data_IF_763868361613
#
_entry.id   IF_763868361613
#
_cell.length_a   1.000
_cell.length_b   1.000
_cell.length_c   1.000
_cell.angle_alpha   90.00
_cell.angle_beta   90.00
_cell.angle_gamma   90.00
#
_symmetry.space_group_name_H-M   'P 1'
#
loop_
_entity.id
_entity.type
_entity.pdbx_description
1 polymer ?
#
# COMPACT_ATOMS: atom_id res chain seq x y z
N UNK A 1 -7.88 -6.73 -22.56
CA UNK A 1 -8.92 -5.50 -22.16
C UNK A 1 -9.49 -6.41 -20.65
N UNK A 2 -9.09 -5.70 -19.75
CA UNK A 2 -9.80 -6.14 -18.66
C UNK A 2 -10.84 -5.26 -18.15
N UNK A 3 -11.77 -5.44 -18.11
CA UNK A 3 -13.30 -5.11 -18.58
C UNK A 3 -13.14 -3.59 -17.18
N UNK A 4 -13.60 -2.34 -17.07
CA UNK A 4 -13.67 -1.53 -16.59
C UNK A 4 -14.95 -1.60 -15.37
N UNK A 5 -15.51 -2.26 -15.63
CA UNK A 5 -16.86 -2.66 -14.56
C UNK A 5 -16.20 -3.62 -13.70
N UNK A 6 -14.60 -3.78 -13.58
CA UNK A 6 -14.05 -4.26 -12.05
C UNK A 6 -13.40 -3.23 -11.21
N UNK A 7 -12.99 -2.09 -11.64
CA UNK A 7 -12.54 -0.66 -11.44
C UNK A 7 -13.68 -0.48 -10.14
N UNK A 8 -13.42 -0.16 -9.11
CA UNK A 8 -14.26 0.20 -7.96
C UNK A 8 -15.16 -1.02 -7.91
N UNK A 9 -14.99 -2.36 -8.32
CA UNK A 9 -15.99 -2.87 -7.67
C UNK A 9 -16.09 -3.54 -6.19
N UNK A 10 -17.07 -3.99 -5.73
CA UNK A 10 -16.96 -4.76 -4.39
C UNK A 10 -17.40 -3.85 -3.24
N UNK A 11 -18.28 -2.24 -3.96
CA UNK A 11 -18.51 -1.93 -2.96
C UNK A 11 -19.98 -2.12 -2.67
N UNK A 12 -20.66 -3.34 -2.76
CA UNK A 12 -21.92 -3.64 -2.27
C UNK A 12 -21.98 -4.17 -1.22
N UNK A 13 -23.30 -3.90 0.00
CA UNK A 13 -22.76 -4.34 1.39
C UNK A 13 -22.35 -5.70 1.60
N UNK A 14 -22.53 -6.45 0.85
CA UNK A 14 -22.38 -8.45 0.72
C UNK A 14 -20.59 -8.21 0.92
N UNK A 15 -19.85 -7.24 -0.13
CA UNK A 15 -18.92 -7.21 -0.66
C UNK A 15 -17.96 -6.42 0.51
N UNK A 16 -18.88 -5.37 1.30
CA UNK A 16 -18.19 -4.13 2.75
C UNK A 16 -17.83 -5.65 3.70
N UNK A 17 -18.93 -6.08 4.26
CA UNK A 17 -18.86 -7.39 5.27
C UNK A 17 -17.91 -8.71 4.65
N UNK A 18 -17.80 -9.33 3.77
CA UNK A 18 -17.07 -10.10 3.14
C UNK A 18 -15.46 -9.78 3.55
N UNK A 19 -15.53 -8.09 3.00
CA UNK A 19 -13.95 -7.55 3.38
C UNK A 19 -13.54 -7.42 5.01
N UNK A 20 -14.38 -7.17 5.59
CA UNK A 20 -13.85 -6.94 7.28
C UNK A 20 -13.58 -8.12 7.62
N UNK A 21 -14.31 -9.41 7.32
CA UNK A 21 -14.66 -10.65 7.84
C UNK A 21 -13.00 -11.31 7.71
N UNK A 22 -12.83 -11.22 6.13
CA UNK A 22 -11.71 -11.81 5.49
C UNK A 22 -10.25 -10.97 6.17
N UNK A 23 -10.68 -9.53 6.03
CA UNK A 23 -9.27 -8.80 6.69
C UNK A 23 -9.19 -9.78 8.44
N UNK A 24 -10.36 -9.50 8.79
CA UNK A 24 -10.30 -10.12 9.94
C UNK A 24 -9.47 -11.43 10.17
N UNK A 25 -9.77 -12.16 9.39
CA UNK A 25 -9.30 -13.37 9.76
C UNK A 25 -7.54 -13.24 8.94
N UNK A 26 -7.65 -12.81 7.92
CA UNK A 26 -6.25 -12.18 7.15
C UNK A 26 -5.29 -11.35 8.27
N UNK A 27 -4.95 -10.71 9.22
CA UNK A 27 -4.78 -9.58 9.59
C UNK A 27 -4.53 -10.64 11.20
N UNK A 28 -5.74 -11.23 11.66
CA UNK A 28 -5.83 -12.19 12.98
C UNK A 28 -4.39 -13.15 12.65
N UNK A 29 -4.41 -14.24 11.36
CA UNK A 29 -3.02 -14.87 11.08
C UNK A 29 -2.14 -14.68 10.85
N UNK A 30 -2.25 -13.06 10.14
CA UNK A 30 -0.21 -12.66 10.17
C UNK A 30 0.07 -11.74 11.56
N UNK A 31 -1.03 -11.33 12.39
CA UNK A 31 -0.72 -10.97 13.85
C UNK A 31 0.10 -12.14 14.47
N UNK A 32 -0.61 -13.70 14.58
CA UNK A 32 0.00 -14.82 15.41
C UNK A 32 1.23 -15.13 14.48
N UNK A 33 1.31 -15.19 12.95
CA UNK A 33 2.41 -15.52 12.74
C UNK A 33 3.66 -14.86 12.73
N UNK A 34 3.46 -13.26 12.68
CA UNK A 34 4.34 -12.37 13.00
C UNK A 34 4.74 -11.76 14.52
N UNK A 35 4.11 -12.28 15.27
CA UNK A 35 3.74 -11.32 16.44
C UNK A 35 3.59 -9.81 16.38
N UNK A 36 2.97 -9.74 15.26
CA UNK A 36 2.92 -7.80 14.90
C UNK A 36 2.59 -7.08 15.89
N UNK A 37 3.79 -6.01 15.86
CA UNK A 37 3.64 -4.80 16.85
C UNK A 37 3.47 -3.77 15.73
N UNK A 38 2.59 -3.00 16.09
CA UNK A 38 1.96 -1.94 15.07
C UNK A 38 2.18 0.02 16.03
N UNK A 39 3.52 0.12 15.86
CA UNK A 39 3.44 2.25 16.31
C UNK A 39 3.04 3.03 15.49
N UNK A 40 2.56 4.40 16.10
CA UNK A 40 2.29 5.16 15.15
C UNK A 40 0.87 5.32 14.16
N UNK A 41 0.06 3.71 14.60
CA UNK A 41 -1.15 3.56 13.73
C UNK A 41 -2.13 5.18 14.40
N UNK A 42 -1.80 6.06 14.98
CA UNK A 42 -2.93 7.44 15.57
C UNK A 42 -2.37 7.85 13.94
N UNK A 43 -1.06 7.83 13.53
CA UNK A 43 -0.82 8.97 12.14
C UNK A 43 -1.49 8.55 10.97
N UNK A 44 -2.43 7.37 10.78
CA UNK A 44 -3.11 7.28 10.15
C UNK A 44 -4.61 7.81 9.92
N UNK A 45 -4.94 8.23 8.95
CA UNK A 45 -6.02 9.49 8.66
C UNK A 45 -7.53 8.39 8.97
N UNK A 46 -8.20 8.96 9.86
CA UNK A 46 -9.45 8.18 10.29
C UNK A 46 -10.51 8.59 9.43
N UNK A 47 -10.39 9.74 8.36
CA UNK A 47 -11.28 10.21 7.25
C UNK A 47 -10.39 10.59 6.03
N UNK A 48 -11.40 10.35 5.29
CA UNK A 48 -10.79 10.96 3.90
C UNK A 48 -9.78 10.05 3.26
N UNK A 49 -9.01 10.52 2.00
CA UNK A 49 -8.64 9.68 1.02
C UNK A 49 -6.66 9.83 1.52
N UNK A 50 -6.02 8.92 1.26
CA UNK A 50 -4.86 9.00 1.54
C UNK A 50 -4.05 7.76 0.71
N UNK A 51 -2.55 7.82 0.73
CA UNK A 51 -1.68 7.22 -0.10
C UNK A 51 -0.75 6.31 1.35
N UNK A 52 -0.90 5.22 1.41
CA UNK A 52 -0.26 4.44 2.18
C UNK A 52 0.94 4.02 1.55
N UNK A 53 2.21 4.25 2.06
CA UNK A 53 3.41 3.91 1.26
C UNK A 53 4.27 3.29 2.01
N UNK A 54 4.33 1.74 2.20
CA UNK A 54 5.02 0.80 2.80
C UNK A 54 6.03 0.64 2.45
N UNK A 55 7.13 0.19 2.69
CA UNK A 55 8.55 -0.59 2.35
C UNK A 55 8.07 -1.93 1.67
N UNK A 56 8.87 -2.59 0.70
CA UNK A 56 8.61 -3.69 0.07
C UNK A 56 9.42 -4.95 0.27
N UNK A 57 9.36 -5.46 1.12
CA UNK A 57 10.40 -6.59 0.92
C UNK A 57 9.98 -8.07 1.25
N UNK A 58 8.70 -8.24 1.41
CA UNK A 58 7.94 -9.52 1.41
C UNK A 58 6.76 -9.71 1.33
N UNK A 59 6.15 -10.76 0.84
CA UNK A 59 4.84 -11.00 0.80
C UNK A 59 4.13 -10.93 1.64
N UNK A 60 4.30 -10.70 3.11
CA UNK A 60 3.64 -10.79 3.80
C UNK A 60 3.08 -9.08 4.32
N UNK A 61 4.56 -8.26 3.40
CA UNK A 61 3.60 -6.99 3.91
C UNK A 61 2.34 -6.30 3.25
N UNK A 62 1.90 -6.98 2.15
CA UNK A 62 0.44 -6.38 1.85
C UNK A 62 -0.57 -6.47 3.20
N UNK A 63 -1.08 -8.15 3.97
CA UNK A 63 -1.56 -8.06 4.91
C UNK A 63 -1.18 -7.49 6.04
N UNK A 64 0.66 -7.31 6.15
CA UNK A 64 1.25 -6.34 7.42
C UNK A 64 0.25 -4.57 7.14
N UNK A 65 0.60 -4.55 6.07
CA UNK A 65 -0.49 -2.80 5.69
C UNK A 65 -1.68 -2.62 5.42
N UNK A 66 -2.29 -3.70 5.55
CA UNK A 66 -3.61 -3.84 5.81
C UNK A 66 -4.13 -3.89 7.77
N UNK A 67 -3.12 -4.27 8.17
CA UNK A 67 -3.12 -4.36 9.76
C UNK A 67 -3.03 -2.97 10.56
N UNK A 68 -2.62 -1.97 9.85
CA UNK A 68 -1.85 -0.56 9.89
C UNK A 68 -3.63 -0.01 10.21
N UNK A 69 -4.70 0.18 9.88
CA UNK A 69 -5.86 0.81 9.97
C UNK A 69 -6.90 -0.07 10.04
N UNK A 70 -8.08 -0.11 10.43
CA UNK A 70 -9.49 -0.50 10.39
C UNK A 70 -10.26 -0.67 8.91
N UNK A 71 -10.11 0.57 8.60
CA UNK A 71 -10.15 1.34 7.32
C UNK A 71 -10.34 0.39 6.01
N UNK A 72 -10.95 0.24 5.22
CA UNK A 72 -10.70 -0.53 4.13
C UNK A 72 -9.84 0.01 2.86
N UNK A 73 -8.83 -0.35 2.43
CA UNK A 73 -7.60 -0.17 1.76
C UNK A 73 -7.57 -0.64 0.08
N UNK A 74 -7.54 0.47 -0.59
CA UNK A 74 -7.45 -0.37 -2.01
C UNK A 74 -5.74 -0.80 -2.60
N UNK A 75 -5.92 -1.65 -3.15
CA UNK A 75 -4.50 -2.06 -3.40
C UNK A 75 -4.81 -2.47 -5.29
N UNK A 76 -3.56 -2.08 -5.69
CA UNK A 76 -2.78 -2.58 -6.82
C UNK A 76 -2.71 -3.95 -7.33
N UNK A 77 -3.08 -4.74 -7.96
CA UNK A 77 -2.64 -5.92 -8.21
C UNK A 77 -2.72 -6.03 -10.09
N UNK A 78 -1.74 -6.94 -10.52
CA UNK A 78 -1.46 -7.66 -11.74
C UNK A 78 -2.68 -8.34 -12.24
N UNK A 79 -3.03 -7.40 -13.26
CA UNK A 79 -4.33 -7.78 -13.91
C UNK A 79 -4.22 -9.29 -14.45
N UNK A 80 -3.05 -9.94 -15.06
CA UNK A 80 -3.42 -11.38 -14.80
C UNK A 80 -4.00 -12.12 -13.98
N UNK A 81 -4.00 -11.68 -12.72
CA UNK A 81 -4.87 -12.60 -11.56
C UNK A 81 -5.76 -12.20 -11.67
N UNK A 82 -7.06 -11.28 -12.61
CA UNK A 82 -8.32 -10.71 -12.60
C UNK A 82 -8.86 -11.83 -13.61
N UNK A 83 -8.18 -12.62 -14.26
CA UNK A 83 -8.28 -13.60 -15.33
C UNK A 83 -9.78 -14.40 -15.17
N UNK A 84 -9.67 -15.12 -13.97
CA UNK A 84 -10.57 -16.55 -13.24
C UNK A 84 -11.73 -15.37 -12.58
N UNK A 85 -12.87 -15.74 -12.95
CA UNK A 85 -14.07 -15.29 -11.89
C UNK A 85 -14.30 -15.40 -10.38
N UNK A 86 -14.03 -16.62 -10.36
CA UNK A 86 -13.54 -16.54 -8.63
C UNK A 86 -12.43 -15.63 -7.46
N UNK A 87 -11.67 -15.47 -8.64
CA UNK A 87 -10.49 -14.76 -8.15
C UNK A 87 -10.45 -13.38 -8.55
N UNK A 88 -10.95 -12.98 -9.47
CA UNK A 88 -11.87 -11.49 -9.58
C UNK A 88 -12.31 -10.99 -8.61
N UNK A 89 -14.09 -11.89 -8.52
CA UNK A 89 -14.95 -11.18 -7.22
C UNK A 89 -13.90 -11.20 -6.17
N UNK A 90 -13.18 -12.17 -5.56
CA UNK A 90 -12.40 -12.34 -4.15
C UNK A 90 -11.80 -10.84 -4.13
N UNK A 91 -10.57 -10.82 -5.00
CA UNK A 91 -9.90 -9.81 -5.21
C UNK A 91 -10.67 -8.04 -4.74
N UNK A 92 -11.45 -8.30 -6.06
CA UNK A 92 -12.38 -7.00 -5.57
C UNK A 92 -12.92 -6.64 -4.83
N UNK A 93 -13.31 -7.95 -4.00
CA UNK A 93 -14.29 -7.38 -2.55
C UNK A 93 -13.23 -7.57 -1.64
N UNK A 94 -11.90 -7.89 -1.51
CA UNK A 94 -10.58 -7.36 -0.81
C UNK A 94 -10.17 -6.31 -1.10
N UNK A 95 -10.77 -5.51 -2.24
CA UNK A 95 -10.46 -4.06 -2.47
C UNK A 95 -9.00 -4.22 -3.44
N UNK A 96 -8.88 -5.18 -4.06
CA UNK A 96 -8.28 -5.20 -5.46
C UNK A 96 -8.54 -4.75 -6.24
N UNK A 97 -7.96 -3.90 -7.11
CA UNK A 97 -7.97 -3.92 -8.60
C UNK A 97 -7.02 -3.77 -9.53
N UNK A 98 -7.18 -4.36 -11.03
CA UNK A 98 -6.33 -4.73 -12.12
C UNK A 98 -5.85 -3.29 -12.59
N UNK A 99 -4.37 -3.69 -12.60
CA UNK A 99 -3.30 -2.96 -13.29
C UNK A 99 -2.50 -3.90 -14.70
N UNK A 100 -2.47 -2.62 -15.18
CA UNK A 100 -1.54 -3.77 -16.50
C UNK A 100 -0.19 -3.16 -16.35
N UNK A 101 0.89 -4.20 -15.94
CA UNK A 101 1.97 -4.14 -15.89
C UNK A 101 3.04 -3.59 -17.37
N UNK A 102 3.67 -2.54 -17.64
CA UNK A 102 5.09 -2.88 -18.37
C UNK A 102 4.32 -1.63 -19.41
N UNK A 103 3.44 -1.50 -19.26
CA UNK A 103 3.07 -0.19 -20.29
C UNK A 103 2.99 1.31 -19.80
N UNK A 104 3.66 2.43 -20.18
CA UNK A 104 4.18 3.24 -19.19
C UNK A 104 2.52 4.20 -18.65
N UNK A 105 2.47 3.76 -17.47
CA UNK A 105 1.19 3.70 -16.63
C UNK A 105 0.52 4.36 -16.60
N UNK A 106 0.20 5.28 -17.27
CA UNK A 106 -1.28 6.55 -17.16
C UNK A 106 -1.98 5.59 -16.63
N UNK A 107 -2.35 4.94 -17.57
CA UNK A 107 -4.03 4.44 -16.98
C UNK A 107 -3.76 3.96 -15.41
N UNK A 108 -3.02 3.14 -15.30
CA UNK A 108 -2.42 2.77 -13.76
C UNK A 108 -2.88 3.83 -12.22
N UNK A 109 -2.19 4.35 -13.26
CA UNK A 109 -2.00 6.42 -12.24
C UNK A 109 -3.34 6.69 -12.26
N UNK A 110 -4.21 6.96 -13.74
CA UNK A 110 -5.24 7.69 -13.64
C UNK A 110 -6.23 6.77 -12.85
N UNK A 111 -6.09 5.25 -12.53
CA UNK A 111 -7.02 4.27 -12.09
C UNK A 111 -6.94 5.12 -10.08
N UNK A 112 -5.42 4.92 -9.73
CA UNK A 112 -5.28 5.36 -8.33
C UNK A 112 -5.30 6.69 -8.14
N UNK A 113 -5.58 7.77 -8.72
CA UNK A 113 -6.21 8.84 -8.87
C UNK A 113 -7.69 9.27 -8.67
N UNK A 114 -8.20 8.17 -9.37
CA UNK A 114 -9.63 7.87 -9.40
C UNK A 114 -10.33 7.20 -8.04
N UNK A 115 -9.83 6.45 -7.72
CA UNK A 115 -9.79 5.43 -6.08
C UNK A 115 -9.49 6.63 -5.04
N UNK A 116 -8.69 7.81 -5.11
CA UNK A 116 -8.12 8.69 -3.92
C UNK A 116 -9.36 9.66 -4.29
N UNK A 117 -9.74 10.29 -4.94
CA UNK A 117 -10.72 11.46 -5.60
C UNK A 117 -11.78 10.92 -5.14
N UNK A 118 -12.46 9.39 -5.01
CA UNK A 118 -13.45 8.43 -4.34
C UNK A 118 -13.65 8.65 -2.80
N UNK A 119 -12.16 9.29 -2.56
CA UNK A 119 -12.24 9.41 -0.97
C UNK A 119 -12.19 8.00 -0.11
N UNK A 120 -11.51 6.79 -1.41
CA UNK A 120 -10.77 5.70 -0.61
C UNK A 120 -9.14 5.74 -0.40
N UNK A 121 -8.72 5.38 0.92
CA UNK A 121 -7.49 5.05 0.78
C UNK A 121 -6.46 3.81 -0.20
N UNK A 122 -5.89 4.61 -0.63
CA UNK A 122 -4.84 3.42 -1.40
C UNK A 122 -3.35 3.04 -0.84
N UNK A 123 -3.06 1.55 -0.54
CA UNK A 123 -1.82 1.52 -0.85
C UNK A 123 -0.54 1.31 -1.97
N UNK A 124 0.29 2.17 -2.01
CA UNK A 124 1.46 1.65 -3.35
C UNK A 124 2.61 1.61 -2.35
N UNK A 125 2.98 0.49 -2.92
CA UNK A 125 4.66 0.39 -2.13
C UNK A 125 5.59 1.16 -3.71
N UNK A 126 6.11 2.03 -2.99
CA UNK A 126 7.10 2.86 -3.96
C UNK A 126 8.33 2.40 -4.31
N UNK A 127 8.62 1.37 -3.89
CA UNK A 127 9.70 0.72 -4.64
C UNK A 127 8.98 -0.36 -5.78
N UNK A 128 8.37 -0.04 -5.99
CA UNK A 128 7.90 -0.78 -7.32
C UNK A 128 8.06 -2.94 -7.20
N UNK A 129 8.87 -2.99 -6.67
CA UNK A 129 9.25 -4.28 -6.45
C UNK A 129 9.61 -4.78 -5.18
N UNK A 130 9.28 -5.85 -4.81
CA UNK A 130 9.82 -6.42 -3.51
C UNK A 130 11.50 -6.36 -3.71
N UNK A 131 12.05 -6.00 -2.68
CA UNK A 131 13.78 -5.72 -2.68
C UNK A 131 14.12 -6.34 -1.66
N UNK A 132 15.13 -6.13 -1.41
CA UNK A 132 16.52 -6.70 0.31
C UNK A 132 16.89 -5.96 0.22
N UNK A 133 17.78 -6.04 2.04
CA UNK A 133 18.78 -5.59 2.95
C UNK A 133 18.08 -4.49 3.36
N UNK A 134 18.92 -3.78 4.01
CA UNK A 134 18.84 -2.78 4.86
C UNK A 134 18.38 -1.17 4.48
N UNK A 135 18.70 -0.67 2.91
CA UNK A 135 18.50 0.15 2.22
C UNK A 135 17.31 0.12 1.63
N UNK A 136 16.74 1.34 2.02
CA UNK A 136 15.48 1.70 0.85
C UNK A 136 16.09 2.13 -0.60
N UNK A 137 15.33 1.17 -1.44
CA UNK A 137 15.94 1.35 -3.07
C UNK A 137 15.50 2.77 -3.10
N UNK A 138 15.91 3.07 -4.52
CA UNK A 138 15.24 4.37 -5.20
C UNK A 138 13.86 4.21 -5.44
N UNK A 139 13.37 5.21 -5.12
CA UNK A 139 11.62 5.42 -5.43
C UNK A 139 10.95 5.90 -6.36
N UNK A 140 10.21 5.31 -7.19
CA UNK A 140 9.11 5.52 -8.32
C UNK A 140 8.25 7.33 -7.53
N UNK A 141 8.41 7.67 -8.53
CA UNK A 141 7.71 9.17 -8.35
C UNK A 141 5.99 8.65 -8.60
N UNK A 142 5.57 7.39 -8.95
CA UNK A 142 4.27 7.26 -9.22
C UNK A 142 3.18 7.04 -7.39
N UNK A 143 3.69 7.44 -6.65
CA UNK A 143 2.98 7.55 -5.13
C UNK A 143 2.91 8.61 -4.75
N UNK A 144 4.04 9.45 -5.43
CA UNK A 144 4.09 10.91 -4.99
C UNK A 144 3.45 11.42 -6.08
N UNK A 145 3.35 11.34 -7.23
CA UNK A 145 2.41 11.96 -8.60
C UNK A 145 0.99 11.82 -7.90
N UNK A 146 0.36 10.61 -7.96
CA UNK A 146 -1.01 10.51 -7.28
C UNK A 146 -1.51 10.88 -5.84
N UNK A 147 -0.72 11.40 -5.12
CA UNK A 147 -0.86 12.14 -3.83
C UNK A 147 -0.94 13.33 -3.87
N UNK A 148 -0.23 13.82 -4.98
CA UNK A 148 0.34 15.20 -5.27
C UNK A 148 -1.39 15.45 -6.21
N UNK A 149 -1.24 14.87 -7.29
CA UNK A 149 -2.28 15.32 -8.12
C UNK A 149 -4.09 14.74 -7.54
N UNK A 150 -4.41 14.39 -6.56
CA UNK A 150 -5.25 13.96 -5.71
C UNK A 150 -5.40 14.57 -4.64
N UNK A 151 -4.52 15.54 -4.91
CA UNK A 151 -4.55 16.46 -3.00
C UNK A 151 -4.53 15.76 -1.55
N UNK A 152 -4.03 14.33 -1.49
CA UNK A 152 -4.18 13.57 -0.31
C UNK A 152 -2.79 13.57 0.08
N UNK A 153 -2.96 13.41 1.88
CA UNK A 153 -1.42 13.13 2.44
C UNK A 153 -0.87 11.55 1.85
N UNK A 154 0.13 11.81 2.21
CA UNK A 154 1.16 10.15 1.88
C UNK A 154 1.31 9.57 3.26
N UNK A 155 1.02 8.44 3.86
CA UNK A 155 1.42 7.48 5.04
C UNK A 155 2.70 7.22 4.82
N UNK A 156 4.25 7.22 5.44
CA UNK A 156 5.20 6.74 5.10
C UNK A 156 5.19 5.02 6.25
N UNK A 157 5.32 4.11 5.64
CA UNK A 157 5.32 3.09 6.82
C UNK A 157 6.65 2.15 6.77
N UNK A 158 6.91 1.88 8.04
CA UNK A 158 8.37 0.69 7.51
C UNK A 158 8.49 -0.18 7.76
N UNK A 159 8.69 -1.21 7.67
CA UNK A 159 8.02 -3.03 8.32
C UNK A 159 9.48 -3.53 8.20
N UNK A 160 9.45 -3.69 10.31
CA UNK A 160 10.76 -4.19 9.82
C UNK A 160 10.55 -6.35 10.16
N UNK A 161 11.30 -7.03 9.84
CA UNK A 161 11.57 -8.16 9.96
C UNK A 161 10.55 -8.97 8.90
N UNK A 162 10.16 -8.46 7.91
CA UNK A 162 9.03 -9.30 7.23
C UNK A 162 9.84 -10.05 5.83
N UNK A 163 11.13 -9.48 5.70
CA UNK A 163 11.72 -10.43 4.49
C UNK A 163 12.33 -11.56 5.52
N UNK A 164 12.49 -12.07 6.80
CA UNK A 164 12.91 -13.05 7.46
C UNK A 164 11.60 -13.72 7.33
N UNK A 165 9.93 -13.77 7.16
CA UNK A 165 8.78 -14.26 7.56
C UNK A 165 8.82 -14.78 5.79
N UNK A 166 8.88 -14.34 4.55
CA UNK A 166 8.42 -14.63 3.48
C UNK A 166 9.37 -14.33 2.16
N UNK A 167 10.53 -14.38 2.28
CA UNK A 167 11.58 -13.63 1.57
C UNK A 167 11.11 -13.31 -0.07
N UNK A 168 11.40 -12.73 -0.79
CA UNK A 168 11.01 -12.96 -2.49
C UNK A 168 11.66 -14.02 -2.76
N UNK A 169 10.62 -15.19 -3.66
CA UNK A 169 11.24 -16.54 -4.50
C UNK A 169 10.86 -17.54 -3.33
N UNK A 170 10.57 -17.01 -1.85
CA UNK A 170 10.23 -18.31 -1.07
C UNK A 170 8.55 -18.56 -0.89
N UNK A 171 8.42 -19.71 -0.78
CA UNK A 171 6.82 -20.45 -0.84
C UNK A 171 6.67 -20.65 0.62
N UNK A 172 7.72 -20.85 1.84
CA UNK A 172 7.40 -21.36 2.75
C UNK A 172 7.34 -19.89 3.84
N UNK A 173 6.84 -19.83 4.85
CA UNK A 173 6.05 -18.52 6.16
C UNK A 173 7.06 -19.23 7.17
N UNK A 174 7.71 -17.98 7.72
CA UNK A 174 8.67 -18.17 8.75
C UNK A 174 7.94 -17.63 10.08
N UNK A 175 7.74 -18.17 11.01
CA UNK A 175 7.38 -17.61 12.35
C UNK A 175 8.62 -16.69 12.90
N UNK A 176 8.48 -15.27 12.84
CA UNK A 176 9.29 -14.21 13.35
C UNK A 176 8.69 -13.04 13.20
N UNK A 177 9.05 -12.28 14.22
CA UNK A 177 8.58 -10.73 14.97
C UNK A 177 8.28 -10.19 13.75
N UNK A 178 7.43 -9.45 13.59
CA UNK A 178 7.39 -7.97 12.33
C UNK A 178 7.12 -6.63 13.25
N UNK A 179 7.75 -6.09 13.05
CA UNK A 179 7.29 -4.17 13.62
C UNK A 179 7.08 -3.57 12.65
N UNK A 180 5.55 -2.63 12.75
CA UNK A 180 5.70 -1.94 11.74
C UNK A 180 5.63 -0.21 12.46
N UNK A 181 6.15 0.52 12.12
CA UNK A 181 5.62 1.81 12.12
C UNK A 181 5.84 3.14 11.19
N UNK A 182 4.75 3.57 11.65
CA UNK A 182 3.77 4.36 11.02
C UNK A 182 4.53 6.09 11.29
N UNK A 183 4.96 6.43 9.82
CA UNK A 183 5.26 7.72 10.10
C UNK A 183 4.32 9.42 10.18
N UNK A 184 3.90 10.64 10.61
CA UNK A 184 3.52 11.52 10.55
C UNK A 184 3.40 11.67 9.00
N UNK A 185 1.82 11.94 8.32
CA UNK A 185 1.66 12.33 7.38
C UNK A 185 2.46 12.96 6.67
N UNK A 186 3.10 13.31 5.09
CA UNK A 186 3.25 14.16 4.52
C UNK A 186 2.54 14.66 3.45
N UNK A 187 2.07 16.20 3.71
CA UNK A 187 0.82 16.89 3.60
C UNK A 187 1.69 17.43 2.22
N UNK A 188 1.02 17.12 1.29
CA UNK A 188 0.99 17.30 -0.58
C UNK A 188 -0.08 17.97 -1.17
N UNK A 189 0.21 18.91 -2.51
CA UNK A 189 -1.31 19.30 -3.08
C UNK A 189 -0.48 19.40 -3.82
N UNK A 190 -1.77 19.87 -5.21
CA UNK A 190 -1.14 20.39 -6.79
C UNK A 190 -1.26 21.61 -6.60
N UNK A 191 -0.87 22.09 -7.73
CA UNK A 191 -0.87 24.05 -7.47
C UNK A 191 -2.66 24.42 -7.58
N UNK A 192 -2.43 26.13 -7.16
CA UNK A 192 -3.61 26.35 -7.23
C UNK A 192 -4.73 26.49 -8.59
N UNK A 193 -3.64 25.87 -9.56
CA UNK A 193 -4.45 25.27 -11.07
C UNK A 193 -4.53 24.17 -11.19
N UNK A 194 -4.55 23.39 -10.30
CA UNK A 194 -4.41 22.01 -10.10
C UNK A 194 -3.20 21.03 -10.88
N UNK A 195 -2.15 21.62 -11.32
CA UNK A 195 -1.29 21.00 -12.11
C UNK A 195 -0.29 20.18 -10.95
N UNK A 196 0.28 19.64 -11.34
CA UNK A 196 1.46 18.75 -10.75
C UNK A 196 2.54 19.64 -11.71
N UNK A 197 3.95 19.76 -10.02
CA UNK A 197 4.78 20.57 -10.88
C UNK A 197 5.93 19.46 -10.67
N UNK A 198 6.58 19.33 -11.59
CA UNK A 198 7.70 18.03 -11.37
C UNK A 198 8.75 18.40 -10.04
N UNK A 199 8.89 19.26 -9.73
CA UNK A 199 9.62 19.53 -8.23
C UNK A 199 8.71 19.35 -7.22
N UNK A 200 7.72 19.55 -7.45
CA UNK A 200 6.74 18.92 -5.66
C UNK A 200 6.95 17.24 -5.77
N UNK A 201 6.74 16.91 -7.02
CA UNK A 201 6.83 15.34 -7.40
C UNK A 201 7.96 14.81 -6.82
N UNK A 202 9.28 14.99 -7.18
CA UNK A 202 10.58 15.10 -6.66
C UNK A 202 10.93 15.29 -5.46
N UNK A 203 10.38 16.75 -4.73
CA UNK A 203 10.37 16.66 -3.54
C UNK A 203 9.96 15.93 -2.35
N UNK A 204 8.90 15.46 -2.98
CA UNK A 204 7.89 14.32 -2.65
C UNK A 204 8.47 13.06 -2.08
N UNK A 205 8.97 12.41 -3.45
CA UNK A 205 9.73 11.28 -3.21
C UNK A 205 11.42 11.29 -2.62
N UNK A 206 11.71 12.27 -2.83
CA UNK A 206 12.75 12.55 -1.62
C UNK A 206 12.76 12.70 -0.18
N UNK A 207 11.89 13.33 0.37
CA UNK A 207 10.89 13.30 1.55
C UNK A 207 10.67 12.13 1.66
N UNK A 208 9.68 11.35 1.08
CA UNK A 208 8.76 10.45 0.97
C UNK A 208 10.38 8.99 1.66
N UNK A 209 11.44 9.12 0.46
CA UNK A 209 12.59 8.46 0.78
C UNK A 209 13.11 8.36 2.02
N UNK A 210 13.74 9.70 2.32
CA UNK A 210 14.03 9.73 3.66
C UNK A 210 13.48 9.56 5.19
N UNK A 211 12.22 9.24 4.95
CA UNK A 211 11.06 8.66 5.76
C UNK A 211 10.81 7.43 6.38
N UNK A 212 11.18 7.06 5.16
CA UNK A 212 10.84 5.54 4.86
C UNK A 212 12.41 4.70 5.11
N UNK A 213 13.06 5.40 5.22
CA UNK A 213 14.35 4.72 5.54
C UNK A 213 14.92 4.57 7.38
N UNK A 214 14.35 6.00 7.64
CA UNK A 214 14.33 6.36 8.85
C UNK A 214 13.16 5.07 9.77
N UNK A 215 12.08 4.93 9.38
CA UNK A 215 11.32 3.68 9.76
C UNK A 215 11.39 2.49 9.49
N UNK A 216 11.98 2.49 8.30
CA UNK A 216 12.12 0.94 8.42
C UNK A 216 13.78 0.66 9.00
N UNK A 217 14.77 1.34 9.56
CA UNK A 217 15.84 0.93 10.56
C UNK A 217 14.94 1.22 11.52
N UNK A 218 14.23 2.15 12.39
CA UNK A 218 13.53 1.90 13.66
C UNK A 218 12.69 0.72 13.74
N UNK A 219 12.07 0.06 12.46
CA UNK A 219 11.27 -0.72 12.67
C UNK A 219 11.80 -2.24 12.67
N UNK A 220 13.29 -2.17 11.80
CA UNK A 220 14.08 -3.28 12.32
C UNK A 220 15.01 -3.29 13.44
N UNK A 221 15.15 -2.24 13.97
CA UNK A 221 15.78 -2.79 15.33
C UNK A 221 15.09 -3.08 16.49
N UNK A 222 14.01 -2.84 16.23
CA UNK A 222 12.57 -3.00 17.27
C UNK A 222 12.00 -4.21 17.17
N UNK A 223 12.02 -5.11 15.79
CA UNK A 223 11.95 -6.37 15.11
C UNK A 223 12.91 -7.46 16.09
N UNK A 224 14.59 -7.10 15.79
CA UNK A 224 16.04 -8.26 16.57
C UNK A 224 15.60 -7.78 17.53
#
# INVERSE_FOLDING_TARGET
MADVDTFMAGNSRASRIFYHVARFIVVGLTRVITRLEVHGAHNVPTRGAFVLAPIHRSNIDTPIAAAVTRRRLRFMGKDSLWRHQPIRWLLSALGGFPVTRGSADREALARCIAVLKAGEPLVLFPEGTRQFGPTVMPLFDGAAYVAVKASVPIVPVGIGGSEGVMPKGSRMIRFKKCVVVVGDPIIVGADENGRVPRSAVRETTEELTRRLQSLFEDAEKRAN
#
